data_IF_363142646003
#
_entry.id   IF_363142646003
#
_cell.length_a   1.000
_cell.length_b   1.000
_cell.length_c   1.000
_cell.angle_alpha   90.00
_cell.angle_beta   90.00
_cell.angle_gamma   90.00
#
_symmetry.space_group_name_H-M   'P 1'
#
loop_
_entity.id
_entity.type
_entity.pdbx_description
1 polymer ?
#
# COMPACT_ATOMS: atom_id res chain seq x y z
N UNK A 1 -3.62 8.46 15.29
CA UNK A 1 -2.40 8.96 16.43
C UNK A 1 -1.96 9.57 17.57
N UNK A 2 -2.48 8.68 18.50
CA UNK A 2 -2.42 9.14 19.80
C UNK A 2 -1.32 9.42 20.85
N UNK A 3 -1.32 10.20 21.85
CA UNK A 3 -0.50 10.53 22.68
C UNK A 3 0.17 9.23 22.93
N UNK A 4 -0.56 7.88 23.00
CA UNK A 4 -0.07 6.45 23.68
C UNK A 4 0.86 5.92 22.45
N UNK A 5 0.29 6.12 21.36
CA UNK A 5 1.09 5.22 19.93
C UNK A 5 2.55 6.46 20.02
N UNK A 6 2.53 7.38 20.13
CA UNK A 6 4.29 7.92 20.58
C UNK A 6 4.89 7.82 21.46
N UNK A 7 4.17 7.23 22.73
CA UNK A 7 4.92 6.67 24.13
C UNK A 7 5.55 5.28 23.21
N UNK A 8 4.89 4.50 22.83
CA UNK A 8 5.07 3.15 21.98
C UNK A 8 6.32 3.37 20.96
N UNK A 9 6.30 4.45 20.20
CA UNK A 9 7.20 4.64 19.06
C UNK A 9 9.04 5.19 19.50
N UNK A 10 8.83 5.69 20.70
CA UNK A 10 9.65 6.08 21.13
C UNK A 10 10.89 5.72 21.66
N UNK A 11 11.08 4.26 21.95
CA UNK A 11 11.58 3.20 22.44
C UNK A 11 12.08 2.61 21.37
N UNK A 12 11.33 2.35 20.24
CA UNK A 12 11.63 1.59 19.44
C UNK A 12 12.39 2.49 18.46
N UNK A 13 12.52 3.56 18.11
CA UNK A 13 13.40 4.95 17.57
C UNK A 13 14.92 4.85 18.03
N UNK A 14 15.00 4.39 19.82
CA UNK A 14 15.95 4.54 19.97
C UNK A 14 16.66 3.28 19.93
N UNK A 15 16.32 2.54 19.79
CA UNK A 15 17.04 1.17 18.88
C UNK A 15 17.20 1.04 17.53
N UNK A 16 16.73 2.04 16.58
CA UNK A 16 17.28 1.83 15.74
C UNK A 16 19.02 2.22 15.44
N UNK A 17 19.58 1.02 14.82
CA UNK A 17 21.35 1.46 15.14
C UNK A 17 21.44 1.51 13.17
N UNK A 18 22.30 2.69 12.50
CA UNK A 18 22.84 2.24 11.21
C UNK A 18 23.92 1.45 11.57
N UNK A 19 23.57 0.27 10.65
CA UNK A 19 24.54 -0.81 10.27
C UNK A 19 25.00 -0.89 8.76
N UNK A 20 26.23 -0.48 8.82
CA UNK A 20 26.61 -0.22 7.19
C UNK A 20 26.90 -1.85 6.50
N UNK A 21 26.06 -1.43 5.55
CA UNK A 21 25.62 -2.86 4.53
C UNK A 21 27.21 -3.34 3.91
N UNK A 22 28.52 -2.79 3.73
CA UNK A 22 29.80 -3.37 3.44
C UNK A 22 31.01 -3.02 3.59
N UNK A 23 31.71 -3.21 3.76
CA UNK A 23 32.60 -3.38 4.45
C UNK A 23 33.85 -2.85 3.69
N UNK A 24 33.09 -2.28 2.44
CA UNK A 24 34.12 -1.60 1.26
C UNK A 24 33.71 0.05 1.68
N UNK A 25 32.67 0.18 2.66
CA UNK A 25 32.61 1.46 3.49
C UNK A 25 33.46 2.09 4.48
N UNK A 26 34.88 1.71 4.38
CA UNK A 26 35.37 2.09 5.88
C UNK A 26 35.13 3.54 6.09
N UNK A 27 34.07 4.13 6.35
CA UNK A 27 33.90 5.47 6.71
C UNK A 27 35.56 5.97 7.58
N UNK A 28 36.22 6.29 7.50
CA UNK A 28 37.55 6.92 8.45
C UNK A 28 36.89 7.67 9.38
N UNK A 29 35.84 8.25 9.13
CA UNK A 29 35.38 9.07 10.28
C UNK A 29 33.92 9.10 10.41
N UNK A 30 33.23 8.13 11.16
CA UNK A 30 31.99 7.80 11.76
C UNK A 30 31.00 9.35 11.92
N UNK A 31 30.42 9.35 10.96
CA UNK A 31 29.60 11.27 11.10
C UNK A 31 28.88 10.74 12.48
N UNK A 32 28.62 11.23 13.53
CA UNK A 32 28.27 11.29 14.84
C UNK A 32 26.51 11.75 14.18
N UNK A 33 25.90 11.13 14.04
CA UNK A 33 24.51 11.94 13.81
C UNK A 33 23.83 11.91 15.01
N UNK A 34 23.43 13.06 15.64
CA UNK A 34 22.75 13.45 16.64
C UNK A 34 21.32 13.16 15.99
N UNK A 35 20.61 12.10 16.54
CA UNK A 35 19.53 12.15 16.22
C UNK A 35 18.77 13.59 17.51
N UNK A 36 18.69 15.14 16.94
CA UNK A 36 17.83 15.34 17.49
C UNK A 36 16.20 14.75 17.14
N UNK A 37 15.66 14.20 18.26
CA UNK A 37 14.59 14.11 18.52
C UNK A 37 14.04 15.47 18.42
N UNK A 38 13.26 16.25 17.87
CA UNK A 38 12.54 16.71 17.37
C UNK A 38 11.16 16.52 17.97
N UNK A 39 10.48 17.38 19.24
CA UNK A 39 9.02 17.33 19.24
C UNK A 39 8.64 18.23 18.05
N UNK A 40 8.55 17.40 17.01
CA UNK A 40 7.98 18.39 15.82
C UNK A 40 6.92 18.18 15.41
N UNK A 41 6.22 17.64 16.54
CA UNK A 41 4.91 17.50 16.38
C UNK A 41 3.92 18.93 16.63
N UNK A 42 4.27 19.04 18.03
CA UNK A 42 3.56 20.35 18.73
C UNK A 42 4.15 21.77 18.23
N UNK A 43 4.98 21.66 17.99
CA UNK A 43 6.38 23.08 16.86
C UNK A 43 5.24 23.52 15.38
N UNK A 44 5.54 22.28 14.83
CA UNK A 44 4.71 22.26 13.53
C UNK A 44 3.08 22.62 13.51
N UNK A 45 2.28 22.42 14.71
CA UNK A 45 1.07 22.12 14.73
C UNK A 45 0.51 24.12 15.40
N UNK A 46 1.31 24.37 16.22
CA UNK A 46 1.81 25.39 16.28
C UNK A 46 2.04 26.24 15.49
N UNK A 47 3.21 26.15 14.72
CA UNK A 47 3.51 26.61 13.52
C UNK A 47 2.67 27.38 12.39
N UNK A 48 1.54 26.56 12.28
CA UNK A 48 0.52 26.13 11.37
C UNK A 48 -0.51 27.13 11.55
N UNK A 49 -1.10 26.73 13.38
CA UNK A 49 -2.12 27.30 13.82
C UNK A 49 -2.07 29.19 13.64
N UNK A 50 -0.75 29.57 14.11
CA UNK A 50 -0.05 30.26 14.27
C UNK A 50 -0.22 31.47 13.02
N UNK A 51 0.38 30.51 11.70
CA UNK A 51 0.92 31.21 10.65
C UNK A 51 -0.06 31.79 9.23
N UNK A 52 -1.20 30.42 9.38
CA UNK A 52 -2.26 30.05 8.41
C UNK A 52 -3.80 30.51 9.50
N UNK A 53 -3.90 30.62 10.57
CA UNK A 53 -5.11 30.53 10.99
C UNK A 53 -5.91 28.90 11.05
N UNK A 54 -5.14 28.05 11.01
CA UNK A 54 -5.62 26.67 10.72
C UNK A 54 -5.78 26.16 12.32
N UNK A 55 -6.98 25.82 13.06
CA UNK A 55 -7.30 25.38 14.43
C UNK A 55 -7.54 24.11 14.24
N UNK A 56 -7.12 23.34 15.52
CA UNK A 56 -7.99 22.33 15.88
C UNK A 56 -9.86 21.57 15.23
N UNK A 57 -10.09 22.69 15.32
CA UNK A 57 -11.27 22.48 14.49
C UNK A 57 -11.25 22.62 13.05
N UNK A 58 -10.35 22.91 12.05
CA UNK A 58 -10.51 23.11 11.30
C UNK A 58 -9.90 21.75 10.25
N UNK A 59 -8.83 21.20 11.33
CA UNK A 59 -7.92 19.74 11.05
C UNK A 59 -9.30 19.07 11.13
N UNK A 60 -10.31 18.87 12.21
CA UNK A 60 -11.44 17.95 12.22
C UNK A 60 -12.37 18.23 11.58
N UNK A 61 -12.79 19.26 10.92
CA UNK A 61 -13.61 19.43 9.38
C UNK A 61 -12.82 19.19 8.41
N UNK A 62 -11.60 19.62 7.93
CA UNK A 62 -10.60 18.80 6.61
C UNK A 62 -10.70 17.10 6.59
N UNK A 63 -9.85 16.86 7.82
CA UNK A 63 -10.28 15.22 8.53
C UNK A 63 -11.80 14.42 7.90
N UNK A 64 -12.54 15.01 8.25
CA UNK A 64 -14.05 14.54 8.33
C UNK A 64 -14.62 14.75 6.56
N UNK A 65 -13.90 15.69 6.18
CA UNK A 65 -14.37 16.08 5.04
C UNK A 65 -13.66 14.65 4.01
N UNK A 66 -12.32 14.33 4.51
CA UNK A 66 -11.37 13.59 3.14
C UNK A 66 -12.21 12.43 3.72
N UNK A 67 -12.23 11.96 4.62
CA UNK A 67 -12.62 10.37 5.26
C UNK A 67 -14.04 10.00 4.59
N UNK A 68 -15.12 11.09 4.44
CA UNK A 68 -16.20 10.60 3.48
C UNK A 68 -15.94 11.20 1.86
N UNK A 69 -15.40 11.95 1.37
CA UNK A 69 -15.38 11.94 0.03
C UNK A 69 -14.10 11.36 -0.58
N UNK A 70 -12.93 11.34 -0.27
CA UNK A 70 -11.76 10.92 -0.72
C UNK A 70 -12.07 9.40 -1.41
N UNK A 71 -12.62 8.03 -0.85
CA UNK A 71 -13.18 7.47 -1.79
C UNK A 71 -13.99 7.04 -2.74
N UNK A 72 -15.39 8.24 -2.70
CA UNK A 72 -15.67 8.46 -3.99
C UNK A 72 -15.42 9.19 -5.23
N UNK A 73 -13.95 10.30 -4.89
CA UNK A 73 -13.27 11.04 -5.63
C UNK A 73 -12.26 10.09 -6.23
N UNK A 74 -11.33 9.25 -5.34
CA UNK A 74 -10.61 8.46 -5.67
C UNK A 74 -11.19 7.40 -6.81
N UNK A 75 -12.30 6.99 -6.98
CA UNK A 75 -13.02 6.10 -7.72
C UNK A 75 -13.23 6.54 -8.91
N UNK A 76 -12.76 7.84 -9.35
CA UNK A 76 -12.67 8.81 -10.13
C UNK A 76 -11.27 8.98 -10.56
N UNK A 77 -10.64 8.83 -10.08
CA UNK A 77 -9.24 9.17 -10.59
C UNK A 77 -8.08 7.90 -10.81
N UNK A 78 -6.87 8.33 -10.87
CA UNK A 78 -6.07 7.54 -11.62
C UNK A 78 -5.45 6.66 -9.98
N UNK A 79 -5.95 5.57 -9.52
CA UNK A 79 -6.22 4.64 -8.37
C UNK A 79 -5.03 3.77 -8.96
N UNK A 80 -3.91 3.37 -8.49
CA UNK A 80 -2.67 2.93 -9.46
C UNK A 80 -1.96 2.92 -10.35
N UNK A 81 -2.35 4.09 -10.67
CA UNK A 81 -1.58 5.11 -11.70
C UNK A 81 -1.33 6.45 -11.36
N UNK A 82 0.00 6.35 -10.53
CA UNK A 82 0.40 7.51 -10.03
C UNK A 82 1.00 8.76 -11.32
N UNK A 83 0.94 9.64 -10.67
CA UNK A 83 1.92 10.78 -11.93
C UNK A 83 3.24 10.77 -11.71
N UNK A 84 4.33 10.92 -12.87
CA UNK A 84 5.34 10.99 -12.37
C UNK A 84 5.98 12.19 -11.36
N UNK A 85 7.08 11.54 -10.89
CA UNK A 85 8.15 12.44 -10.07
C UNK A 85 8.43 13.57 -10.37
N UNK A 86 8.83 13.43 -12.23
CA UNK A 86 9.88 14.84 -12.76
C UNK A 86 8.94 15.53 -13.35
N UNK A 87 7.62 15.62 -12.65
CA UNK A 87 6.93 16.79 -13.00
C UNK A 87 7.26 18.22 -12.46
N UNK A 88 7.88 18.80 -13.35
CA UNK A 88 8.19 20.33 -13.32
C UNK A 88 6.98 21.03 -12.81
N UNK A 89 5.77 20.52 -12.98
CA UNK A 89 4.56 20.96 -12.71
C UNK A 89 3.89 20.84 -11.29
N UNK A 90 3.89 21.96 -11.06
CA UNK A 90 2.93 21.83 -9.49
C UNK A 90 1.81 20.56 -9.24
N UNK A 91 2.09 20.20 -8.59
CA UNK A 91 1.62 18.42 -9.06
C UNK A 91 -0.26 18.50 -8.87
N UNK A 92 -0.80 17.69 -9.98
CA UNK A 92 -1.82 17.84 -9.69
C UNK A 92 -2.91 18.46 -9.50
N UNK A 93 -3.14 19.77 -9.08
CA UNK A 93 -4.24 19.92 -8.82
C UNK A 93 -6.02 19.61 -8.97
N UNK A 94 -6.00 18.71 -9.83
CA UNK A 94 -6.76 17.66 -9.50
C UNK A 94 -7.64 17.06 -8.32
N UNK A 95 -8.70 17.17 -7.89
CA UNK A 95 -9.03 16.47 -6.56
C UNK A 95 -8.94 15.30 -6.16
N UNK A 96 -9.45 14.53 -8.10
CA UNK A 96 -9.90 13.41 -7.72
C UNK A 96 -8.55 12.59 -7.78
N UNK A 97 -7.56 13.03 -8.42
CA UNK A 97 -5.98 12.30 -8.16
C UNK A 97 -5.42 12.63 -6.47
N UNK A 98 -5.95 13.82 -6.21
CA UNK A 98 -5.44 14.19 -4.76
C UNK A 98 -5.91 12.98 -3.86
N UNK A 99 -7.26 12.82 -4.46
CA UNK A 99 -7.74 11.57 -3.27
C UNK A 99 -7.64 10.14 -3.58
N UNK A 100 -7.04 9.74 -4.60
CA UNK A 100 -6.33 8.81 -5.03
C UNK A 100 -4.96 8.58 -4.47
N UNK A 101 -4.27 9.35 -3.97
CA UNK A 101 -2.86 9.73 -3.60
C UNK A 101 -3.43 9.58 -1.83
N UNK A 102 -4.38 10.00 -1.43
CA UNK A 102 -4.98 9.92 0.40
C UNK A 102 -4.74 8.70 0.24
N UNK A 103 -5.57 7.74 -0.51
CA UNK A 103 -6.13 6.63 -0.04
C UNK A 103 -5.43 5.28 -0.60
N UNK A 104 -3.93 5.89 -1.36
CA UNK A 104 -2.53 5.37 -1.27
C UNK A 104 -1.48 6.04 -1.43
N UNK A 105 -1.38 6.35 -0.39
CA UNK A 105 -0.35 6.63 0.51
C UNK A 105 1.35 5.91 -0.53
N UNK A 106 2.05 6.83 -0.61
CA UNK A 106 3.25 6.66 -0.94
C UNK A 106 3.23 5.49 -2.19
N UNK A 107 2.43 5.63 -2.75
CA UNK A 107 2.30 5.15 -4.03
C UNK A 107 3.90 5.39 -5.40
N UNK A 108 4.19 4.49 -6.03
CA UNK A 108 5.71 5.06 -7.03
C UNK A 108 4.70 5.30 -8.17
N UNK A 109 5.34 6.56 -8.68
CA UNK A 109 4.74 6.60 -9.89
C UNK A 109 4.42 5.68 -10.88
N UNK A 110 3.82 5.63 -11.40
CA UNK A 110 2.97 4.44 -12.96
C UNK A 110 4.32 3.87 -13.64
N UNK A 111 5.77 4.78 -13.76
CA UNK A 111 6.55 4.06 -14.35
C UNK A 111 7.73 3.16 -13.93
N UNK A 112 7.01 3.24 -12.56
CA UNK A 112 7.56 2.67 -11.32
C UNK A 112 7.16 1.40 -11.34
N UNK A 113 5.78 1.43 -10.98
CA UNK A 113 4.92 0.65 -9.93
C UNK A 113 3.16 0.57 -10.57
N UNK A 114 3.15 -0.53 -11.25
CA UNK A 114 1.10 -0.35 -11.12
C UNK A 114 0.36 -1.17 -10.40
N UNK A 115 -0.37 -0.49 -9.68
CA UNK A 115 -1.00 -0.76 -8.33
C UNK A 115 -2.50 -1.37 -9.21
N UNK A 116 -2.93 -2.68 -8.72
CA UNK A 116 -4.09 -3.00 -9.33
C UNK A 116 -4.96 -3.44 -8.06
N UNK A 117 -5.70 -2.54 -7.51
CA UNK A 117 -6.56 -3.07 -6.65
C UNK A 117 -8.18 -4.26 -6.95
N UNK A 118 -8.37 -4.96 -6.44
CA UNK A 118 -9.14 -5.95 -6.65
C UNK A 118 -10.57 -6.11 -5.48
N UNK A 119 -11.52 -5.21 -5.64
CA UNK A 119 -12.51 -4.97 -4.59
C UNK A 119 -13.39 -6.17 -4.88
N UNK A 120 -13.84 -6.54 -5.87
CA UNK A 120 -14.44 -8.00 -6.44
C UNK A 120 -13.85 -9.39 -7.44
N UNK A 121 -14.50 -10.36 -6.75
CA UNK A 121 -14.55 -11.07 -7.89
C UNK A 121 -14.74 -11.05 -9.17
N UNK A 122 -14.24 -12.34 -10.02
CA UNK A 122 -14.95 -12.25 -11.54
C UNK A 122 -16.05 -12.15 -11.72
N UNK A 123 -16.94 -12.20 -10.80
CA UNK A 123 -18.64 -12.41 -11.64
C UNK A 123 -19.04 -10.70 -10.81
N UNK A 124 -17.65 -10.20 -10.39
CA UNK A 124 -18.04 -8.43 -9.88
C UNK A 124 -18.95 -8.36 -8.43
N UNK A 125 -18.72 -9.42 -8.01
CA UNK A 125 -19.64 -9.44 -6.46
C UNK A 125 -18.20 -9.09 -5.46
N UNK A 126 -18.86 -8.75 -4.69
CA UNK A 126 -17.86 -7.83 -3.64
C UNK A 126 -17.06 -8.74 -2.48
N UNK A 127 -15.69 -8.87 -2.36
CA UNK A 127 -15.06 -10.19 -1.92
C UNK A 127 -15.45 -10.02 -0.37
N UNK A 128 -15.51 -10.77 -0.21
CA UNK A 128 -15.81 -11.07 1.42
C UNK A 128 -15.49 -12.37 2.14
N UNK A 129 -15.45 -12.37 3.45
CA UNK A 129 -14.72 -13.41 3.77
C UNK A 129 -15.62 -14.83 4.32
N UNK A 130 -16.85 -14.73 3.77
CA UNK A 130 -17.97 -15.90 4.21
C UNK A 130 -17.77 -16.71 2.88
N UNK A 131 -16.84 -16.33 1.98
CA UNK A 131 -16.92 -17.36 0.76
C UNK A 131 -15.35 -17.17 0.45
N UNK A 132 -15.13 -18.75 -0.05
CA UNK A 132 -13.71 -18.82 -0.54
C UNK A 132 -13.74 -18.60 -1.80
N UNK A 133 -12.42 -17.51 -2.23
CA UNK A 133 -12.09 -16.88 -3.72
C UNK A 133 -10.49 -17.68 -4.14
N UNK A 134 -10.87 -17.44 -5.44
CA UNK A 134 -9.24 -18.42 -5.74
C UNK A 134 -9.40 -17.65 -7.17
N UNK A 135 -7.81 -16.84 -7.29
CA UNK A 135 -7.83 -16.08 -8.71
C UNK A 135 -6.19 -16.73 -8.99
N UNK A 136 -6.00 -16.89 -10.23
CA UNK A 136 -5.26 -17.26 -11.36
C UNK A 136 -4.30 -15.78 -11.70
N UNK A 137 -3.18 -16.22 -11.21
CA UNK A 137 -2.04 -14.85 -11.78
C UNK A 137 -1.26 -15.96 -12.80
N UNK A 138 -1.15 -15.12 -13.76
CA UNK A 138 0.15 -15.17 -14.79
C UNK A 138 1.93 -15.26 -13.84
N UNK A 139 2.69 -16.27 -14.03
CA UNK A 139 3.84 -16.05 -13.24
C UNK A 139 4.53 -14.76 -13.73
N UNK A 140 4.60 -15.06 -14.67
CA UNK A 140 5.19 -14.20 -15.90
C UNK A 140 3.96 -13.05 -16.73
N UNK A 141 3.93 -12.24 -16.14
CA UNK A 141 2.52 -11.12 -16.59
C UNK A 141 3.30 -10.44 -17.46
N UNK A 142 2.57 -10.05 -18.99
CA UNK A 142 2.91 -9.15 -19.78
C UNK A 142 3.02 -8.32 -19.57
N UNK A 143 3.74 -7.42 -20.16
CA UNK A 143 4.08 -5.76 -19.75
C UNK A 143 4.91 -5.40 -18.39
N UNK A 144 5.49 -6.81 -17.42
CA UNK A 144 6.06 -6.57 -16.25
C UNK A 144 7.66 -7.19 -16.93
N UNK A 145 8.51 -5.44 -16.10
CA UNK A 145 10.03 -6.02 -15.94
C UNK A 145 10.27 -6.88 -15.05
N UNK A 146 10.07 -6.47 -14.09
CA UNK A 146 10.73 -6.80 -12.95
C UNK A 146 10.16 -7.64 -11.96
N UNK A 147 9.08 -7.81 -11.63
CA UNK A 147 8.11 -8.58 -11.00
C UNK A 147 6.67 -8.10 -10.27
N UNK A 148 6.01 -9.25 -9.85
CA UNK A 148 4.69 -8.82 -9.10
C UNK A 148 4.13 -9.55 -7.48
N UNK A 149 3.76 -8.36 -6.91
CA UNK A 149 3.51 -8.75 -5.47
C UNK A 149 1.60 -8.78 -5.12
N UNK A 150 1.37 -9.74 -4.25
CA UNK A 150 -0.24 -9.67 -4.00
C UNK A 150 -0.12 -9.22 -2.48
N UNK A 151 -0.77 -8.48 -1.71
CA UNK A 151 -1.11 -8.45 -0.34
C UNK A 151 -2.45 -8.09 -0.53
N UNK A 152 -3.20 -8.49 0.80
CA UNK A 152 -4.39 -8.66 1.19
C UNK A 152 -5.00 -7.79 2.50
N UNK A 153 -5.76 -7.32 2.23
CA UNK A 153 -6.20 -6.03 3.04
C UNK A 153 -7.60 -6.07 3.82
N UNK A 154 -8.10 -5.53 5.14
CA UNK A 154 -9.05 -5.52 5.52
C UNK A 154 -9.65 -4.28 4.44
N UNK A 155 -11.38 -4.13 4.05
CA UNK A 155 -12.08 -2.91 3.72
C UNK A 155 -12.37 -2.40 4.65
N UNK A 156 -12.77 -2.67 5.82
CA UNK A 156 -13.28 -2.00 6.90
C UNK A 156 -11.76 -0.93 7.29
N UNK A 157 -10.69 -1.36 8.17
CA UNK A 157 -9.69 -0.84 7.97
C UNK A 157 -8.85 -0.34 7.47
N UNK A 158 -8.30 -1.10 6.28
CA UNK A 158 -7.68 -0.82 5.02
C UNK A 158 -6.16 -0.91 5.44
N UNK A 159 -6.60 -2.02 6.90
CA UNK A 159 -4.68 -2.04 7.22
C UNK A 159 -4.48 -4.17 6.76
N UNK A 160 -3.28 -4.57 6.43
CA UNK A 160 -3.33 -5.90 6.11
C UNK A 160 -4.01 -6.62 6.98
N UNK A 161 -4.40 -8.06 6.79
CA UNK A 161 -5.03 -8.54 7.79
C UNK A 161 -3.77 -9.27 8.07
N UNK A 162 -4.01 -9.47 9.49
CA UNK A 162 -3.12 -10.24 10.71
C UNK A 162 -3.39 -12.12 9.79
N UNK A 163 -2.28 -12.42 10.48
CA UNK A 163 -1.90 -13.85 10.17
C UNK A 163 -0.60 -14.75 9.14
N UNK A 164 -0.57 -15.95 8.87
CA UNK A 164 0.62 -16.61 7.89
C UNK A 164 0.11 -15.53 6.41
N UNK A 165 0.97 -15.60 6.19
CA UNK A 165 1.07 -15.26 4.40
C UNK A 165 0.55 -14.16 4.03
N UNK A 166 1.25 -12.84 4.43
CA UNK A 166 0.99 -11.21 4.23
C UNK A 166 1.26 -11.23 2.65
N UNK A 167 2.26 -11.66 2.22
CA UNK A 167 2.56 -11.61 0.54
C UNK A 167 2.72 -12.53 -0.18
N UNK A 168 2.57 -12.88 -1.09
CA UNK A 168 3.48 -13.73 -2.34
C UNK A 168 3.63 -12.84 -3.14
N UNK A 169 4.44 -13.18 -3.81
CA UNK A 169 5.55 -12.41 -4.77
C UNK A 169 6.37 -13.14 -5.71
N UNK A 170 6.97 -12.67 -6.93
CA UNK A 170 7.37 -13.86 -7.46
C UNK A 170 8.76 -14.75 -7.16
N UNK A 171 9.07 -14.21 -5.97
CA UNK A 171 10.51 -14.53 -5.17
C UNK A 171 10.21 -16.03 -4.36
N UNK A 172 8.81 -15.47 -3.78
CA UNK A 172 8.48 -16.82 -2.47
C UNK A 172 7.15 -17.92 -3.20
N UNK A 173 6.99 -17.59 -4.70
CA UNK A 173 6.37 -18.39 -5.16
C UNK A 173 6.99 -19.37 -6.54
N UNK A 174 6.32 -20.08 -6.91
CA UNK A 174 7.07 -21.23 -8.04
C UNK A 174 5.51 -21.08 -9.37
N UNK A 175 5.56 -21.22 -10.52
CA UNK A 175 4.44 -21.08 -11.32
C UNK A 175 3.98 -22.70 -11.28
N UNK A 176 2.83 -22.90 -11.60
CA UNK A 176 2.28 -24.22 -12.17
C UNK A 176 2.60 -24.64 -13.11
N UNK A 177 2.43 -26.06 -14.13
CA UNK A 177 2.75 -26.12 -15.35
C UNK A 177 2.17 -25.50 -16.69
N UNK A 178 1.31 -24.47 -15.87
CA UNK A 178 0.69 -23.50 -17.18
C UNK A 178 1.56 -22.36 -17.14
N UNK A 179 2.28 -21.96 -16.23
CA UNK A 179 2.85 -20.89 -15.75
C UNK A 179 2.03 -19.85 -15.01
N UNK A 180 1.32 -20.87 -14.58
CA UNK A 180 0.26 -19.60 -13.28
C UNK A 180 0.71 -19.53 -11.73
N UNK A 181 0.28 -19.17 -11.51
CA UNK A 181 0.19 -18.78 -9.60
C UNK A 181 -1.44 -19.00 -9.30
N UNK A 182 -1.91 -19.56 -8.62
CA UNK A 182 -3.40 -19.65 -8.13
C UNK A 182 -3.11 -19.62 -6.45
N UNK A 183 -3.96 -18.42 -5.87
CA UNK A 183 -4.27 -17.90 -4.84
C UNK A 183 -5.47 -17.72 -4.71
N UNK A 184 -5.76 -18.83 -2.98
CA UNK A 184 -6.89 -18.77 -2.24
C UNK A 184 -6.91 -18.22 -1.37
N UNK A 185 -8.48 -17.31 -1.39
CA UNK A 185 -8.09 -16.71 -0.13
C UNK A 185 -10.09 -17.03 0.42
N UNK A 186 -9.52 -17.67 2.33
CA UNK A 186 -10.19 -17.82 2.63
C UNK A 186 -10.24 -17.98 3.82
N UNK A 187 -10.99 -17.93 5.25
CA UNK A 187 -10.96 -18.02 6.36
C UNK A 187 -10.28 -19.15 7.02
N UNK A 188 -10.97 -20.29 6.43
CA UNK A 188 -10.29 -21.63 6.58
C UNK A 188 -8.77 -22.21 5.32
N UNK A 189 -7.36 -22.71 5.93
CA UNK A 189 -6.55 -23.05 4.69
C UNK A 189 -7.16 -24.31 4.68
N UNK A 190 -7.47 -24.40 3.23
CA UNK A 190 -8.17 -25.71 2.62
C UNK A 190 -7.08 -26.78 2.73
N UNK A 191 -5.65 -26.95 2.76
CA UNK A 191 -5.14 -27.78 2.93
C UNK A 191 -4.55 -28.08 1.53
N UNK A 192 -5.21 -28.02 0.53
CA UNK A 192 -4.43 -28.33 -1.07
C UNK A 192 -4.64 -26.94 -1.47
N UNK A 193 -4.88 -25.82 -1.28
CA UNK A 193 -4.35 -24.96 -1.86
C UNK A 193 -2.76 -24.64 -2.16
N UNK A 194 -2.09 -23.97 -2.97
CA UNK A 194 -0.93 -24.20 -3.00
C UNK A 194 -0.10 -22.88 -2.49
N UNK A 195 -1.09 -21.73 -2.70
CA UNK A 195 -0.64 -20.55 -2.14
C UNK A 195 -1.90 -20.07 -1.35
N UNK A 196 -1.93 -20.04 -0.24
CA UNK A 196 -3.45 -19.82 0.78
C UNK A 196 -3.17 -18.10 1.37
N UNK A 197 -3.90 -17.42 1.53
CA UNK A 197 -3.87 -16.11 1.83
C UNK A 197 -5.14 -15.92 3.08
N UNK A 198 -5.16 -16.05 4.36
CA UNK A 198 -6.31 -15.89 5.23
C UNK A 198 -6.70 -14.67 5.12
N UNK A 199 -8.67 -14.47 5.42
CA UNK A 199 -9.59 -13.48 5.31
C UNK A 199 -10.44 -13.76 6.68
N UNK A 200 -10.65 -12.47 7.13
CA UNK A 200 -11.47 -12.74 8.41
C UNK A 200 -13.30 -13.13 7.93
N UNK A 201 -13.21 -14.00 8.90
CA UNK A 201 -15.00 -14.65 8.51
C UNK A 201 -16.04 -13.30 8.72
N UNK A 202 -16.91 -13.24 7.57
CA UNK A 202 -17.74 -12.16 7.73
C UNK A 202 -17.20 -10.54 7.55
N UNK A 203 -16.08 -10.56 7.37
CA UNK A 203 -15.78 -9.20 6.93
C UNK A 203 -15.30 -9.19 5.19
N UNK A 204 -15.57 -8.07 4.59
CA UNK A 204 -15.34 -7.78 3.19
C UNK A 204 -13.62 -7.07 3.32
N UNK A 205 -13.11 -7.52 2.08
CA UNK A 205 -11.29 -7.42 1.84
C UNK A 205 -11.05 -7.29 0.89
N UNK A 206 -10.17 -6.84 0.14
CA UNK A 206 -9.87 -6.43 -0.93
C UNK A 206 -8.34 -6.85 -1.24
N UNK A 207 -7.53 -7.26 -1.85
CA UNK A 207 -6.11 -7.62 -2.24
C UNK A 207 -5.16 -6.55 -3.30
N UNK A 208 -4.65 -6.28 -3.64
CA UNK A 208 -3.71 -5.02 -4.49
C UNK A 208 -2.75 -6.08 -4.91
N UNK A 209 -2.86 -6.23 -6.32
CA UNK A 209 -1.76 -6.72 -7.39
C UNK A 209 -0.44 -5.70 -7.43
N UNK A 210 0.65 -5.67 -7.13
CA UNK A 210 1.76 -4.70 -7.66
C UNK A 210 2.48 -5.33 -8.92
N UNK A 211 2.74 -4.43 -9.48
CA UNK A 211 3.69 -4.67 -10.57
C UNK A 211 4.71 -3.58 -10.79
N UNK A 212 5.55 -4.37 -10.50
CA UNK A 212 6.94 -3.33 -11.10
C UNK A 212 7.53 -2.87 -12.09
N UNK A 213 7.96 -1.93 -12.62
CA UNK A 213 8.37 -1.40 -14.30
C UNK A 213 7.39 -2.16 -15.08
N UNK A 214 6.16 -1.40 -15.04
CA UNK A 214 4.94 -2.09 -15.73
C UNK A 214 5.62 -1.36 -17.07
N UNK A 215 4.93 -1.97 -18.45
CA UNK A 215 4.79 -1.19 -19.58
C UNK A 215 3.18 0.14 -19.34
N UNK A 216 3.75 1.56 -19.39
CA UNK A 216 2.51 1.89 -19.29
C UNK A 216 1.34 2.03 -20.14
N UNK A 217 1.98 1.03 -21.57
CA UNK A 217 0.64 1.19 -22.45
C UNK A 217 0.44 -0.20 -22.89
N UNK A 218 1.03 -0.96 -21.60
CA UNK A 218 0.05 -2.95 -21.58
C UNK A 218 -0.24 -2.93 -20.38
N UNK A 219 -0.83 -2.38 -19.87
CA UNK A 219 -1.17 -2.53 -18.18
C UNK A 219 -1.59 -3.89 -18.19
N UNK A 220 -1.51 -5.25 -17.42
CA UNK A 220 -1.63 -6.26 -16.83
C UNK A 220 -3.41 -6.17 -16.89
N UNK A 221 -4.16 -7.21 -16.42
CA UNK A 221 -5.46 -7.06 -16.50
C UNK A 221 -5.50 -7.77 -15.38
N UNK A 222 -7.28 -7.33 -14.96
CA UNK A 222 -7.65 -8.48 -13.98
C UNK A 222 -7.49 -10.14 -13.85
N UNK A 223 -7.16 -10.84 -13.09
CA UNK A 223 -6.54 -12.10 -12.91
C UNK A 223 -8.21 -12.71 -12.71
N UNK A 224 -8.83 -12.62 -13.67
CA UNK A 224 -10.16 -13.59 -14.26
C UNK A 224 -10.02 -14.06 -15.53
N UNK A 225 -10.15 -15.39 -15.41
CA UNK A 225 -10.18 -16.38 -16.68
C UNK A 225 -11.48 -16.54 -16.98
#
# INVERSE_FOLDING_TARGET
KTPEDMANVLPIQQKIKLIGVSKELVIENPVKFTIKTHDVYPQNRVFLEAAVGFGKEDYLRVSKYIGENAPRLSAKGNIGKFGPIDSKEPGSNNPEDRAAAIVGHLGFPLHHAFYAPHFTNCSDEVLNGDKTEVFVFPYEPEGVELFWSVTRYSALTRNTIAGKNDLFNAYNTKPDANGNITVTFSVEDPKDATYWMPVNAGEPYYFVVRYYKPDVNNLPQKPCN
#
